data_IF_022667865350
#
_entry.id   IF_022667865350
#
_cell.length_a   1.000
_cell.length_b   1.000
_cell.length_c   1.000
_cell.angle_alpha   90.00
_cell.angle_beta   90.00
_cell.angle_gamma   90.00
#
_symmetry.space_group_name_H-M   'P 1'
#
loop_
_entity.id
_entity.type
_entity.pdbx_description
1 polymer ?
#
# COMPACT_ATOMS: atom_id res chain seq x y z
N UNK A 1 -15.41 -14.87 9.43
CA UNK A 1 -14.98 -12.98 10.66
C UNK A 1 -16.09 -12.26 9.52
N UNK A 2 -17.06 -11.81 10.38
CA UNK A 2 -17.80 -10.91 9.38
C UNK A 2 -17.10 -9.93 9.38
N UNK A 3 -17.26 -8.71 8.68
CA UNK A 3 -16.34 -7.30 8.79
C UNK A 3 -14.82 -7.54 8.53
N UNK A 4 -14.20 -8.86 8.15
CA UNK A 4 -12.80 -8.77 7.57
C UNK A 4 -12.71 -7.79 6.47
N UNK A 5 -12.07 -6.91 6.22
CA UNK A 5 -11.30 -6.02 5.03
C UNK A 5 -10.42 -7.33 4.39
N UNK A 6 -11.03 -7.14 2.46
CA UNK A 6 -10.17 -8.02 1.66
C UNK A 6 -9.31 -7.54 0.46
N UNK A 7 -9.76 -5.75 0.67
CA UNK A 7 -9.13 -4.90 0.02
C UNK A 7 -8.67 -4.51 0.28
N UNK A 8 -7.31 -4.14 0.04
CA UNK A 8 -6.51 -2.46 1.28
C UNK A 8 -5.65 -1.91 0.03
N UNK A 9 -5.98 -0.82 -0.09
CA UNK A 9 -4.46 -0.07 -0.74
C UNK A 9 -3.05 0.55 0.34
N UNK A 10 -2.32 0.02 -0.61
CA UNK A 10 -1.09 0.57 0.15
C UNK A 10 -0.27 1.81 -0.22
N UNK A 11 0.07 2.45 0.60
CA UNK A 11 0.97 3.44 0.07
C UNK A 11 2.61 2.87 0.81
N UNK A 12 3.49 2.85 -0.47
CA UNK A 12 4.97 2.42 0.32
C UNK A 12 5.95 3.96 -0.42
N UNK A 13 6.45 4.81 0.88
CA UNK A 13 7.77 5.54 0.77
C UNK A 13 8.86 4.28 0.68
N UNK A 14 9.29 4.77 -0.78
CA UNK A 14 10.52 3.78 -0.97
C UNK A 14 12.18 3.97 -0.27
N UNK A 15 12.04 5.12 0.35
CA UNK A 15 13.43 6.29 1.06
C UNK A 15 12.97 5.77 2.63
N UNK A 16 11.95 5.49 2.90
CA UNK A 16 11.84 4.98 4.50
C UNK A 16 12.31 4.07 4.81
N UNK A 17 12.83 4.00 5.98
CA UNK A 17 13.20 2.96 7.24
C UNK A 17 14.77 2.86 6.61
N UNK A 18 15.52 3.67 6.68
CA UNK A 18 16.80 3.63 5.37
C UNK A 18 16.64 2.83 4.15
N UNK A 19 16.32 3.76 3.31
CA UNK A 19 15.78 3.01 1.82
C UNK A 19 15.46 2.16 2.17
N UNK A 20 14.55 0.95 3.03
CA UNK A 20 13.97 -0.54 2.30
C UNK A 20 12.68 -0.58 2.43
N UNK A 21 11.90 0.83 2.53
CA UNK A 21 9.96 0.01 2.34
C UNK A 21 9.68 -0.67 1.54
N UNK A 22 10.60 -0.71 -0.14
CA UNK A 22 10.41 -1.57 -1.21
C UNK A 22 10.38 -2.89 -0.22
N UNK A 23 12.00 -3.24 -0.11
CA UNK A 23 12.27 -4.63 0.55
C UNK A 23 11.88 -5.26 1.66
N UNK A 24 11.66 -4.31 3.08
CA UNK A 24 10.67 -4.69 3.83
C UNK A 24 8.90 -5.11 3.29
N UNK A 25 8.30 -4.46 2.40
CA UNK A 25 7.43 -4.74 2.01
C UNK A 25 7.15 -6.35 1.18
N UNK A 26 7.95 -6.98 0.01
CA UNK A 26 8.27 -7.84 -0.86
C UNK A 26 8.80 -9.03 0.76
N UNK A 27 9.72 -8.45 1.52
CA UNK A 27 10.23 -9.81 2.14
C UNK A 27 9.25 -10.45 2.69
N UNK A 28 8.25 -8.95 4.04
CA UNK A 28 7.44 -9.45 4.78
C UNK A 28 6.38 -9.11 5.19
N UNK A 29 5.79 -8.16 4.16
CA UNK A 29 4.35 -7.88 4.51
C UNK A 29 3.60 -8.20 3.60
N UNK A 30 4.14 -8.40 1.89
CA UNK A 30 3.77 -9.29 0.90
C UNK A 30 2.86 -10.60 1.37
N UNK A 31 3.85 -11.30 1.75
CA UNK A 31 3.52 -12.77 2.25
C UNK A 31 2.57 -13.16 2.90
N UNK A 32 2.25 -12.12 3.59
CA UNK A 32 1.25 -12.04 5.19
C UNK A 32 0.18 -11.29 4.73
N UNK A 33 0.10 -10.60 3.77
CA UNK A 33 -1.35 -10.63 3.00
C UNK A 33 -1.61 -11.58 1.91
N UNK A 34 -0.82 -12.34 1.32
CA UNK A 34 -1.53 -13.24 0.60
C UNK A 34 -1.60 -14.62 1.18
N UNK A 35 -1.55 -14.77 2.61
CA UNK A 35 -1.69 -16.16 3.38
C UNK A 35 -2.80 -15.30 3.98
N UNK A 36 -3.26 -14.24 4.67
CA UNK A 36 -4.42 -13.61 5.03
C UNK A 36 -5.61 -13.90 3.78
N UNK A 37 -5.51 -13.61 2.60
CA UNK A 37 -6.37 -13.84 2.01
C UNK A 37 -6.79 -12.08 1.48
N UNK A 38 -5.99 -10.96 2.03
CA UNK A 38 -6.18 -9.84 1.63
C UNK A 38 -5.49 -9.52 0.20
N UNK A 39 -6.19 -8.70 -1.10
CA UNK A 39 -6.02 -8.41 -2.09
C UNK A 39 -4.92 -7.09 -1.82
N UNK A 40 -4.36 -6.85 -2.24
CA UNK A 40 -3.38 -5.29 -2.00
C UNK A 40 -2.98 -4.79 -3.06
N UNK A 41 -3.40 -3.64 -3.36
CA UNK A 41 -3.15 -2.71 -4.60
C UNK A 41 -1.83 -1.72 -3.86
N UNK A 42 -0.78 -1.53 -4.08
CA UNK A 42 0.56 -0.89 -3.83
C UNK A 42 0.67 0.21 -4.77
N UNK A 43 0.68 1.68 -4.06
CA UNK A 43 1.58 2.99 -4.87
C UNK A 43 2.83 3.04 -4.20
N UNK A 44 3.48 3.00 -5.01
CA UNK A 44 4.85 3.86 -4.26
C UNK A 44 4.98 5.27 -4.58
N UNK A 45 5.50 5.92 -3.47
CA UNK A 45 5.58 7.51 -3.60
C UNK A 45 6.53 7.56 -3.95
N UNK A 46 6.35 8.89 -4.67
CA UNK A 46 8.09 9.35 -5.39
C UNK A 46 8.78 10.59 -4.58
N UNK A 47 7.55 11.32 -4.19
CA UNK A 47 8.00 12.61 -3.34
C UNK A 47 7.11 12.79 -2.26
N UNK A 48 7.55 13.90 -1.45
CA UNK A 48 7.13 14.38 -0.48
C UNK A 48 5.71 15.22 -0.92
N UNK A 49 4.28 15.13 0.05
CA UNK A 49 3.33 15.51 -0.06
C UNK A 49 2.25 14.55 -1.44
N UNK A 50 3.16 14.06 -1.96
CA UNK A 50 2.52 12.87 -3.19
C UNK A 50 1.33 11.90 -2.44
N UNK A 51 1.43 11.71 -1.77
CA UNK A 51 -0.10 10.70 -0.67
C UNK A 51 -1.68 12.00 -0.75
N UNK A 52 -0.81 13.21 -0.78
CA UNK A 52 -2.10 14.38 -0.19
C UNK A 52 -2.89 14.47 -1.68
N UNK A 53 -1.47 14.99 -2.86
CA UNK A 53 -1.71 14.88 -4.03
C UNK A 53 -3.07 13.97 -4.98
N UNK A 54 -2.33 12.43 -4.72
CA UNK A 54 -3.14 11.62 -5.05
C UNK A 54 -4.57 11.34 -4.09
N UNK A 55 -4.73 11.62 -2.91
CA UNK A 55 -5.88 11.40 -2.53
C UNK A 55 -6.92 12.76 -2.77
N UNK A 56 -6.60 14.10 -2.80
CA UNK A 56 -6.94 15.27 -3.37
C UNK A 56 -7.56 15.23 -4.96
N UNK A 57 -6.54 14.44 -5.98
CA UNK A 57 -7.44 14.46 -7.41
C UNK A 57 -7.54 13.26 -7.71
N UNK A 58 -7.16 12.21 -7.18
CA UNK A 58 -7.75 10.60 -7.43
C UNK A 58 -8.93 10.00 -7.14
N UNK A 59 -9.91 9.74 -7.79
CA UNK A 59 -11.01 9.41 -7.37
C UNK A 59 -10.57 7.72 -6.50
N UNK A 60 -10.94 7.37 -5.58
CA UNK A 60 -10.26 6.48 -5.03
C UNK A 60 -11.23 5.19 -5.02
N UNK A 61 -12.63 5.13 -5.56
CA UNK A 61 -12.99 3.68 -6.28
C UNK A 61 -12.37 3.17 -7.05
N UNK A 62 -11.32 4.27 -7.55
CA UNK A 62 -10.91 3.42 -9.24
C UNK A 62 -9.85 1.95 -8.58
N UNK A 63 -9.69 2.16 -7.16
CA UNK A 63 -8.72 1.22 -5.98
C UNK A 63 -9.88 0.34 -5.89
N UNK A 64 -10.93 -0.19 -6.02
CA UNK A 64 -11.66 -1.04 -5.44
C UNK A 64 -12.25 -2.21 -6.34
#
# INVERSE_FOLDING_TARGET
IPHRPRKILIFINPIGGKKRGIKIWKKHVEPLMKIAGVDTKIIITERSGHIIDLLLNFNLQKFE
#
